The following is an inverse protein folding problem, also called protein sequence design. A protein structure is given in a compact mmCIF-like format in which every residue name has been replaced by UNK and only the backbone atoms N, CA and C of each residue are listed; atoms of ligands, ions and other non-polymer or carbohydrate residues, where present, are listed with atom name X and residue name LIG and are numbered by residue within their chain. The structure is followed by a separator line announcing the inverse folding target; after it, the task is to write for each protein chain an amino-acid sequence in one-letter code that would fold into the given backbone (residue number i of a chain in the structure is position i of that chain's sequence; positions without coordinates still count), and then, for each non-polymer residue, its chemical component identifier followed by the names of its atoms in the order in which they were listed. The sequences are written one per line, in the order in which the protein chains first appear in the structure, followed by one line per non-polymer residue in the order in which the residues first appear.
data_IF_951270209091
#
_entry.id   IF_951270209091
#
_cell.length_a   1.000
_cell.length_b   1.000
_cell.length_c   1.000
_cell.angle_alpha   90.00
_cell.angle_beta   90.00
_cell.angle_gamma   90.00
#
_symmetry.space_group_name_H-M   'P 1'
#
loop_
_entity.id
_entity.type
_entity.pdbx_description
1 polymer ?
#
# COMPACT_ATOMS: atom_id res chain seq x y z
N UNK A 1 -9.94 2.91 -2.56
CA UNK A 1 -10.99 3.79 -1.50
C UNK A 1 -10.17 3.36 -0.01
N UNK A 2 -9.62 2.51 0.22
CA UNK A 2 -9.05 2.11 1.66
C UNK A 2 -7.37 3.45 1.65
N UNK A 3 -6.94 3.02 0.54
CA UNK A 3 -5.54 3.93 0.49
C UNK A 3 -5.45 5.50 1.01
N UNK A 4 -6.25 6.29 -0.13
CA UNK A 4 -6.99 7.74 0.08
C UNK A 4 -7.40 8.02 1.62
N UNK A 5 -7.93 7.21 2.53
CA UNK A 5 -8.20 7.28 3.41
C UNK A 5 -7.70 7.10 4.72
N UNK A 6 -7.43 5.98 4.75
CA UNK A 6 -6.02 5.53 6.33
C UNK A 6 -5.56 6.41 6.10
N UNK A 7 -4.07 7.12 5.68
CA UNK A 7 -3.23 8.31 6.09
C UNK A 7 -3.97 9.09 6.54
N UNK A 8 -5.59 9.73 6.36
CA UNK A 8 -6.31 10.89 6.89
C UNK A 8 -6.82 10.68 8.79
N UNK A 9 -6.28 9.25 9.12
CA UNK A 9 -6.58 9.06 10.57
C UNK A 9 -5.55 9.74 10.97
N UNK A 10 -5.57 10.53 12.73
CA UNK A 10 -4.66 11.08 13.40
C UNK A 10 -3.53 9.89 13.45
N UNK A 11 -1.89 10.55 13.67
CA UNK A 11 -1.39 9.46 14.12
C UNK A 11 -1.60 8.88 15.30
N UNK A 12 -1.12 7.70 16.12
CA UNK A 12 -1.49 7.68 16.83
C UNK A 12 -3.19 6.76 17.50
N UNK A 13 -4.05 6.88 16.58
CA UNK A 13 -5.45 6.57 16.38
C UNK A 13 -5.67 4.88 16.09
N UNK A 14 -5.67 4.50 16.99
CA UNK A 14 -5.94 2.73 17.26
C UNK A 14 -7.49 2.19 17.36
N UNK A 15 -8.73 2.76 17.19
CA UNK A 15 -9.83 2.34 17.12
C UNK A 15 -10.03 1.55 15.62
N UNK A 16 -10.46 0.43 16.00
CA UNK A 16 -10.80 -0.56 14.54
C UNK A 16 -12.03 0.29 13.33
N UNK A 17 -11.84 0.99 12.34
CA UNK A 17 -12.82 1.36 11.50
C UNK A 17 -13.00 0.76 10.50
N UNK A 18 -14.06 0.33 10.31
CA UNK A 18 -15.28 -0.62 9.21
C UNK A 18 -15.97 0.36 7.99
N UNK A 19 -15.12 0.50 7.23
CA UNK A 19 -16.33 1.07 5.83
C UNK A 19 -16.47 -0.24 4.94
N UNK A 20 -18.13 -0.16 4.28
CA UNK A 20 -18.84 -1.01 3.92
C UNK A 20 -19.15 0.19 2.70
N UNK A 21 -19.29 -0.43 1.35
CA UNK A 21 -20.00 0.00 0.48
C UNK A 21 -20.82 -1.18 -0.18
N UNK A 22 -21.71 -1.03 -0.45
CA UNK A 22 -22.89 -1.60 -0.95
C UNK A 22 -23.42 -0.89 -2.22
N UNK A 23 -23.07 -1.80 -3.30
CA UNK A 23 -23.33 -1.23 -5.04
C UNK A 23 -24.92 -1.61 -4.87
N UNK A 24 -26.06 -0.97 -5.08
CA UNK A 24 -27.30 -1.36 -5.63
C UNK A 24 -27.57 -1.14 -6.70
N UNK A 25 -27.26 -0.64 -7.51
CA UNK A 25 -27.60 0.04 -8.56
C UNK A 25 -25.94 0.30 -9.68
N UNK A 26 -26.40 -0.26 -10.82
CA UNK A 26 -24.97 0.38 -11.56
C UNK A 26 -25.05 0.93 -13.38
N UNK A 27 -25.06 1.74 -13.57
CA UNK A 27 -25.00 2.24 -15.11
C UNK A 27 -23.64 1.96 -15.26
N UNK A 28 -23.53 0.86 -17.06
CA UNK A 28 -22.61 0.25 -17.42
C UNK A 28 -21.76 1.70 -17.83
N UNK A 29 -21.80 2.84 -17.90
CA UNK A 29 -21.08 3.91 -18.59
C UNK A 29 -20.09 4.85 -17.27
N UNK A 30 -21.13 4.58 -16.15
CA UNK A 30 -20.35 5.02 -15.25
C UNK A 30 -19.23 4.18 -14.31
N UNK A 31 -18.08 4.23 -13.23
CA UNK A 31 -17.61 3.67 -12.66
C UNK A 31 -18.31 3.62 -11.44
N UNK A 32 -18.55 2.41 -10.55
CA UNK A 32 -19.21 2.56 -9.42
C UNK A 32 -18.03 2.77 -7.91
N UNK A 33 -17.16 2.69 -8.63
CA UNK A 33 -15.40 2.86 -7.73
C UNK A 33 -15.52 3.91 -7.19
N UNK A 34 -15.84 5.42 -8.20
CA UNK A 34 -15.50 6.79 -8.02
C UNK A 34 -17.06 7.11 -7.12
N UNK A 35 -17.92 6.62 -7.61
CA UNK A 35 -19.44 6.75 -6.60
C UNK A 35 -18.78 6.55 -5.06
N UNK A 36 -18.69 5.33 -4.71
CA UNK A 36 -18.39 4.56 -3.49
C UNK A 36 -17.40 5.38 -3.15
N UNK A 37 -16.12 6.22 -3.31
CA UNK A 37 -15.04 6.97 -3.12
C UNK A 37 -15.83 7.65 -2.12
N UNK A 38 -16.29 8.49 -3.07
CA UNK A 38 -17.04 9.60 -2.76
C UNK A 38 -18.28 9.46 -1.53
N UNK A 39 -18.92 8.23 -1.27
CA UNK A 39 -20.01 8.05 -0.28
C UNK A 39 -19.04 7.54 0.84
N UNK A 40 -17.82 6.52 0.91
CA UNK A 40 -17.13 6.66 1.75
C UNK A 40 -16.28 7.79 2.43
N UNK A 41 -16.00 8.88 1.76
CA UNK A 41 -15.31 10.00 1.98
C UNK A 41 -16.52 11.24 2.69
N UNK A 42 -17.81 11.01 2.09
CA UNK A 42 -18.95 11.40 2.62
C UNK A 42 -19.66 10.82 4.52
N UNK A 43 -19.64 9.29 4.02
CA UNK A 43 -19.62 8.48 5.35
C UNK A 43 -19.22 8.97 6.64
N UNK A 44 -17.59 8.69 6.81
CA UNK A 44 -16.66 9.30 7.33
C UNK A 44 -17.09 10.51 7.65
N UNK A 45 -17.04 11.76 7.25
CA UNK A 45 -16.82 13.02 7.35
C UNK A 45 -18.36 13.92 7.80
N UNK A 46 -19.42 13.40 7.96
CA UNK A 46 -20.98 13.44 8.06
C UNK A 46 -20.94 12.57 9.82
N UNK A 47 -20.24 11.47 9.82
CA UNK A 47 -20.31 10.82 11.11
C UNK A 47 -19.45 11.47 12.33
N UNK A 48 -19.68 11.08 13.61
CA UNK A 48 -18.82 11.64 14.57
C UNK A 48 -17.67 10.77 14.60
N UNK A 49 -16.87 10.16 13.58
CA UNK A 49 -15.29 9.20 13.70
C UNK A 49 -14.77 10.26 13.70
N UNK A 50 -13.81 10.78 14.33
CA UNK A 50 -12.61 11.58 14.08
C UNK A 50 -11.73 11.37 13.03
N UNK A 51 -11.90 12.13 12.10
CA UNK A 51 -11.60 11.89 10.14
C UNK A 51 -11.09 12.90 9.62
N UNK A 52 -9.60 13.31 8.82
CA UNK A 52 -9.00 14.36 9.21
C UNK A 52 -9.14 15.05 7.05
N UNK A 53 -10.47 14.15 6.83
CA UNK A 53 -10.67 14.17 5.80
C UNK A 53 -11.41 15.77 5.20
N UNK A 54 -12.33 16.22 4.11
CA UNK A 54 -12.76 14.66 3.07
C UNK A 54 -11.76 14.63 2.07
N UNK A 55 -12.20 13.39 0.89
CA UNK A 55 -11.29 13.47 0.15
C UNK A 55 -12.66 12.70 -0.89
N UNK A 56 -11.79 13.03 -2.16
CA UNK A 56 -11.95 12.63 -3.77
C UNK A 56 -11.39 11.68 -4.28
N UNK A 57 -11.64 11.16 -5.05
CA UNK A 57 -11.14 10.42 -6.51
C UNK A 57 -11.82 10.72 -7.55
N UNK A 58 -11.10 10.70 -9.02
CA UNK A 58 -11.64 10.42 -9.96
C UNK A 58 -10.40 10.04 -10.68
N UNK A 59 -11.48 9.29 -11.99
CA UNK A 59 -10.62 8.67 -13.26
C UNK A 59 -9.88 9.84 -14.26
N UNK A 60 -9.08 9.83 -14.59
CA UNK A 60 -8.21 10.86 -15.66
C UNK A 60 -7.95 9.88 -17.13
N UNK A 61 -9.07 9.84 -18.15
CA UNK A 61 -8.29 10.03 -19.78
C UNK A 61 -7.74 10.82 -20.52
N UNK A 62 -6.90 10.62 -21.07
CA UNK A 62 -5.79 11.03 -22.35
C UNK A 62 -6.67 10.85 -23.47
N UNK A 63 -7.87 11.22 -24.24
CA UNK A 63 -8.79 11.19 -25.58
C UNK A 63 -8.27 11.83 -26.53
N UNK A 64 -8.12 11.05 -27.75
CA UNK A 64 -7.58 12.35 -28.49
C UNK A 64 -6.74 13.24 -28.75
N UNK A 65 -6.18 13.19 -27.20
CA UNK A 65 -5.06 14.73 -27.40
C UNK A 65 -5.45 15.63 -26.25
N UNK A 66 -7.05 15.34 -25.45
CA UNK A 66 -7.80 15.99 -24.64
C UNK A 66 -7.67 15.25 -23.18
N UNK A 67 -8.00 15.82 -22.16
CA UNK A 67 -7.97 15.65 -20.46
C UNK A 67 -9.49 14.90 -20.46
N UNK A 68 -10.08 13.73 -20.25
CA UNK A 68 -11.90 13.71 -19.72
C UNK A 68 -11.45 13.32 -18.19
N UNK A 69 -12.78 13.49 -18.06
CA UNK A 69 -12.94 13.10 -16.14
C UNK A 69 -13.79 12.27 -16.18
N UNK A 70 -13.72 10.81 -15.74
CA UNK A 70 -14.49 9.76 -15.42
C UNK A 70 -15.08 9.11 -16.84
N UNK A 71 -14.27 9.51 -18.07
CA UNK A 71 -14.98 8.60 -19.69
C UNK A 71 -15.62 7.28 -19.29
N UNK A 72 -16.29 7.46 -20.06
CA UNK A 72 -17.34 5.97 -20.34
C UNK A 72 -16.50 4.62 -20.87
N UNK A 73 -16.52 3.33 -20.92
CA UNK A 73 -15.66 2.19 -21.09
C UNK A 73 -15.22 2.62 -22.61
N UNK A 74 -15.74 2.96 -23.65
CA UNK A 74 -15.77 2.89 -24.71
C UNK A 74 -14.74 3.81 -25.25
N UNK A 75 -15.15 5.07 -24.37
CA UNK A 75 -14.22 6.31 -24.65
C UNK A 75 -12.56 6.08 -24.36
N UNK A 76 -12.60 5.42 -22.90
CA UNK A 76 -11.39 4.62 -21.92
C UNK A 76 -10.42 3.77 -22.80
N UNK A 77 -11.29 3.27 -23.82
CA UNK A 77 -10.65 1.82 -24.67
C UNK A 77 -9.57 2.54 -25.48
N UNK A 78 -10.02 3.96 -26.23
CA UNK A 78 -9.00 5.01 -26.93
C UNK A 78 -8.09 5.94 -26.41
N UNK A 79 -8.36 5.56 -24.93
CA UNK A 79 -7.43 6.52 -24.02
C UNK A 79 -5.80 5.79 -23.78
N UNK A 80 -4.76 7.10 -24.12
CA UNK A 80 -3.56 6.71 -23.62
C UNK A 80 -3.35 6.73 -22.19
N UNK A 81 -3.93 7.38 -21.54
CA UNK A 81 -3.53 7.54 -19.73
C UNK A 81 -5.46 6.97 -19.10
N UNK A 82 -4.98 5.85 -18.32
CA UNK A 82 -6.13 5.49 -17.15
C UNK A 82 -5.45 5.71 -16.08
N UNK A 83 -5.72 6.64 -15.05
CA UNK A 83 -5.45 7.59 -14.26
C UNK A 83 -6.20 7.48 -13.04
N UNK A 84 -6.07 6.64 -12.18
CA UNK A 84 -6.90 6.86 -10.95
C UNK A 84 -5.81 7.31 -10.28
N UNK A 85 -6.66 8.94 -9.51
CA UNK A 85 -6.13 9.97 -8.96
C UNK A 85 -7.05 10.46 -6.94
N UNK A 86 -7.02 10.73 -6.19
CA UNK A 86 -7.36 10.74 -5.44
C UNK A 86 -6.16 11.64 -4.20
N UNK A 87 -7.31 12.46 -3.81
CA UNK A 87 -6.51 13.11 -2.62
C UNK A 87 -7.53 13.87 -1.71
N UNK A 88 -7.00 15.03 -0.50
CA UNK A 88 -7.52 15.91 -0.36
C UNK A 88 -7.37 17.22 -1.29
N UNK A 89 -8.36 18.70 -0.73
CA UNK A 89 -8.17 19.71 -1.43
C UNK A 89 -6.70 20.38 -1.73
N UNK A 90 -6.08 19.71 -0.89
CA UNK A 90 -4.53 20.52 -0.81
C UNK A 90 -3.70 19.66 -1.74
N UNK A 91 -3.42 18.48 -1.50
CA UNK A 91 -2.78 17.30 -2.10
C UNK A 91 -3.18 16.24 -2.33
N UNK A 92 -2.52 15.44 -3.28
CA UNK A 92 -3.12 13.76 -3.66
C UNK A 92 -1.73 13.10 -2.88
N UNK A 93 -2.82 12.09 -2.75
CA UNK A 93 -2.25 11.21 -2.07
C UNK A 93 -2.25 9.38 -2.31
N UNK A 94 -2.93 9.51 -3.32
CA UNK A 94 -2.81 8.32 -4.18
C UNK A 94 -3.11 8.44 -5.33
N UNK A 95 -2.19 7.61 -6.25
CA UNK A 95 -2.31 7.14 -7.79
C UNK A 95 -2.14 6.15 -8.16
N UNK A 96 -3.04 5.62 -9.10
CA UNK A 96 -2.49 4.52 -10.05
C UNK A 96 -2.79 5.06 -10.92
N UNK A 97 -1.88 4.24 -12.35
CA UNK A 97 -2.44 4.67 -14.10
C UNK A 97 -1.56 3.26 -14.38
N UNK A 98 -2.60 3.39 -15.94
CA UNK A 98 -2.12 2.40 -16.58
C UNK A 98 -1.78 3.42 -18.04
N UNK A 99 -0.29 3.02 -18.57
CA UNK A 99 -0.19 4.43 -20.07
C UNK A 99 0.30 3.61 -20.53
N UNK A 100 0.03 3.96 -22.45
CA UNK A 100 0.82 3.74 -23.01
C UNK A 100 1.70 4.78 -23.70
N UNK A 101 3.00 4.67 -22.49
CA UNK A 101 4.44 5.19 -23.40
C UNK A 101 4.14 6.98 -23.23
N UNK A 102 2.95 7.54 -22.63
CA UNK A 102 3.36 8.66 -22.93
C UNK A 102 4.71 9.23 -21.67
N UNK A 103 4.81 10.60 -21.85
CA UNK A 103 5.72 11.77 -21.27
C UNK A 103 5.38 12.06 -19.31
N UNK A 104 6.29 12.04 -18.40
CA UNK A 104 6.35 12.47 -17.73
C UNK A 104 5.11 13.81 -17.46
N UNK A 105 5.76 14.71 -18.67
CA UNK A 105 5.13 15.97 -18.55
C UNK A 105 3.65 15.71 -18.71
N UNK A 106 3.33 14.94 -19.35
CA UNK A 106 1.95 14.94 -19.84
C UNK A 106 1.05 14.21 -18.45
N UNK A 107 1.84 13.31 -17.88
CA UNK A 107 1.30 12.57 -17.10
C UNK A 107 1.44 13.66 -16.15
N UNK A 108 2.27 14.21 -15.64
CA UNK A 108 2.21 15.40 -14.64
C UNK A 108 0.85 16.49 -14.56
N UNK A 109 0.62 16.88 -16.30
CA UNK A 109 -0.52 17.48 -16.69
C UNK A 109 -1.80 17.08 -16.40
N UNK A 110 -2.50 14.99 -16.44
CA UNK A 110 -2.90 14.62 -16.10
C UNK A 110 -3.37 14.71 -14.74
N UNK A 111 -2.69 14.67 -13.77
CA UNK A 111 -2.42 14.35 -12.58
C UNK A 111 -3.28 15.93 -11.79
N UNK A 112 -2.35 16.80 -12.13
CA UNK A 112 -2.71 18.16 -11.90
C UNK A 112 -4.40 18.59 -12.35
N UNK A 113 -4.74 17.98 -13.96
CA UNK A 113 -5.67 18.33 -14.16
C UNK A 113 -7.23 17.46 -13.01
N UNK A 114 -7.08 16.04 -12.84
CA UNK A 114 -7.44 15.26 -11.18
C UNK A 114 -7.79 15.95 -10.79
N UNK A 115 -6.75 16.49 -10.20
CA UNK A 115 -6.75 17.24 -8.65
C UNK A 115 -7.35 18.45 -9.05
N UNK A 116 -7.74 19.30 -9.73
CA UNK A 116 -8.71 20.18 -9.96
C UNK A 116 -9.99 19.93 -9.84
N UNK A 117 -10.44 18.70 -10.71
CA UNK A 117 -11.76 17.96 -10.81
C UNK A 117 -12.25 17.57 -9.33
N UNK A 118 -11.12 16.88 -8.22
CA UNK A 118 -11.02 16.47 -6.67
C UNK A 118 -11.56 17.41 -6.02
N UNK A 119 -11.00 18.97 -6.24
CA UNK A 119 -11.11 20.03 -5.42
C UNK A 119 -13.08 20.75 -5.44
N UNK A 120 -13.56 20.06 -6.42
CA UNK A 120 -14.75 20.26 -6.78
C UNK A 120 -15.48 19.52 -6.17
N UNK A 121 -15.41 18.19 -6.05
CA UNK A 121 -16.04 17.45 -5.52
C UNK A 121 -15.77 17.17 -3.71
N UNK A 122 -14.89 17.97 -3.28
CA UNK A 122 -14.04 18.36 -2.42
C UNK A 122 -15.17 18.88 -1.37
N UNK A 123 -15.39 20.45 -2.49
CA UNK A 123 -16.14 21.59 -1.90
C UNK A 123 -17.58 21.70 -2.10
N UNK A 124 -17.80 20.21 -2.49
CA UNK A 124 -19.31 19.88 -2.68
C UNK A 124 -19.59 18.98 -0.96
N UNK A 125 -18.46 17.94 -0.87
CA UNK A 125 -18.31 17.52 0.60
C UNK A 125 -18.79 18.04 1.60
N UNK A 126 -17.96 19.32 1.57
CA UNK A 126 -17.80 20.47 2.67
C UNK A 126 -18.99 21.49 2.27
N UNK A 127 -20.15 21.45 1.73
CA UNK A 127 -21.15 22.16 1.95
C UNK A 127 -22.41 20.74 2.72
N UNK A 128 -22.18 19.38 2.61
CA UNK A 128 -22.72 18.37 3.05
C UNK A 128 -22.56 18.48 4.34
N UNK A 129 -21.47 18.81 4.67
CA UNK A 129 -20.59 18.26 6.16
C UNK A 129 -21.34 19.64 6.80
N UNK A 130 -21.38 20.93 6.40
CA UNK A 130 -21.93 21.85 6.66
C UNK A 130 -23.23 21.70 7.27
N UNK A 131 -23.98 21.28 5.88
CA UNK A 131 -25.40 20.68 6.64
C UNK A 131 -25.93 19.19 7.49
N UNK A 132 -25.52 18.76 7.92
CA UNK A 132 -25.66 17.62 8.31
C UNK A 132 -24.47 16.49 9.66
N UNK A 133 -23.13 17.30 9.01
CA UNK A 133 -21.84 16.51 10.17
C UNK A 133 -22.58 16.87 11.11
N UNK A 134 -21.97 15.86 12.40
CA UNK A 134 -21.69 15.76 13.61
C UNK A 134 -20.34 15.73 14.19
N UNK A 135 -20.67 16.39 15.11
CA UNK A 135 -19.45 16.77 16.12
C UNK A 135 -18.65 15.63 16.22
N UNK A 136 -17.05 15.54 16.07
CA UNK A 136 -16.43 14.30 16.09
C UNK A 136 -15.96 14.08 17.53
N UNK A 137 -16.28 12.51 17.76
CA UNK A 137 -15.95 12.39 19.42
C UNK A 137 -14.51 12.68 19.26
N UNK A 138 -14.00 13.29 20.65
CA UNK A 138 -12.76 12.65 21.02
C UNK A 138 -12.30 11.37 21.55
N UNK A 139 -11.04 11.39 21.55
CA UNK A 139 -10.74 9.54 21.69
C UNK A 139 -9.38 10.31 22.12
N UNK A 140 -8.59 9.00 23.01
CA UNK A 140 -7.24 9.37 23.44
C UNK A 140 -6.08 8.45 22.52
N UNK A 141 -5.24 9.33 21.92
CA UNK A 141 -4.61 8.99 20.98
C UNK A 141 -3.23 8.63 21.79
N UNK A 142 -3.25 7.19 20.87
CA UNK A 142 -1.16 6.57 21.61
C UNK A 142 -0.58 7.50 21.45
N UNK A 143 0.18 7.27 22.51
CA UNK A 143 1.66 8.30 22.16
C UNK A 143 2.53 7.99 22.88
N UNK A 144 3.79 7.49 22.44
CA UNK A 144 4.93 6.92 22.85
C UNK A 144 5.72 7.37 24.19
N UNK A 145 6.07 7.06 25.17
CA UNK A 145 6.76 7.75 26.60
C UNK A 145 8.08 8.25 26.29
N UNK A 146 7.90 9.74 26.19
CA UNK A 146 9.25 10.29 25.68
C UNK A 146 10.37 9.87 26.51
N UNK A 147 9.80 9.55 28.13
CA UNK A 147 11.29 9.26 28.78
C UNK A 147 11.80 7.32 28.56
N UNK A 148 11.27 6.87 28.04
CA UNK A 148 11.11 5.41 27.41
C UNK A 148 11.75 5.45 25.95
N UNK A 149 11.45 6.41 25.16
CA UNK A 149 12.44 7.00 23.88
C UNK A 149 13.84 6.83 23.87
N UNK A 150 14.04 8.09 25.07
CA UNK A 150 15.17 9.00 25.29
C UNK A 150 15.91 7.61 25.60
N UNK A 151 15.56 6.55 26.37
CA UNK A 151 16.40 5.80 27.39
C UNK A 151 16.81 4.48 26.22
N UNK A 152 15.59 4.16 25.42
CA UNK A 152 16.22 2.89 24.44
C UNK A 152 17.04 4.09 23.63
N UNK A 153 17.16 4.78 23.22
CA UNK A 153 17.95 5.80 22.04
C UNK A 153 19.44 5.33 22.99
N UNK A 154 19.35 6.17 24.04
CA UNK A 154 20.84 6.14 24.81
C UNK A 154 21.65 4.53 24.76
N UNK A 155 20.18 3.55 24.84
CA UNK A 155 21.00 2.03 25.30
C UNK A 155 21.38 1.44 23.96
N UNK A 156 20.98 2.03 22.49
CA UNK A 156 21.52 0.70 21.09
C UNK A 156 21.36 1.92 20.16
N UNK A 157 21.24 3.22 19.86
CA UNK A 157 21.33 3.80 18.77
C UNK A 157 22.54 3.50 18.03
N UNK A 158 23.97 3.67 19.05
CA UNK A 158 25.04 3.54 18.35
C UNK A 158 25.27 2.23 17.73
N UNK A 159 24.77 1.36 18.31
CA UNK A 159 24.70 -0.07 17.81
C UNK A 159 23.63 -0.49 16.45
N UNK A 160 22.79 0.37 16.82
CA UNK A 160 21.46 0.21 15.42
C UNK A 160 22.19 1.08 14.25
N UNK A 161 23.03 1.93 14.64
CA UNK A 161 23.65 2.65 13.31
C UNK A 161 24.48 1.85 12.74
N UNK A 162 25.34 1.06 13.55
CA UNK A 162 26.63 0.35 12.84
C UNK A 162 25.69 -1.05 12.65
N UNK A 163 24.45 -1.18 13.49
CA UNK A 163 23.98 -2.39 12.26
C UNK A 163 23.18 -2.39 11.05
N UNK A 164 22.72 -1.15 10.89
CA UNK A 164 21.82 -0.69 9.40
C UNK A 164 22.65 -0.31 8.57
N UNK A 165 24.20 0.10 8.73
CA UNK A 165 25.21 0.32 7.88
C UNK A 165 25.85 -1.38 7.20
N UNK A 166 25.79 -2.82 7.47
CA UNK A 166 26.00 -3.79 7.51
C UNK A 166 25.61 -3.64 5.79
N UNK A 167 26.38 -3.95 4.91
CA UNK A 167 25.94 -4.11 3.33
C UNK A 167 25.10 -5.48 2.86
N UNK A 168 25.30 -6.60 3.87
CA UNK A 168 24.88 -8.01 3.53
C UNK A 168 23.60 -7.93 4.30
N UNK A 169 22.83 -8.53 3.21
CA UNK A 169 21.48 -8.41 3.60
C UNK A 169 21.14 -9.48 4.59
N UNK A 170 21.39 -10.75 4.94
CA UNK A 170 21.40 -11.29 6.25
C UNK A 170 21.96 -11.23 7.41
N UNK A 171 23.60 -10.77 7.28
CA UNK A 171 24.21 -10.12 8.10
C UNK A 171 23.35 -9.08 9.12
N UNK A 172 23.07 -7.84 8.13
CA UNK A 172 22.31 -7.04 8.55
C UNK A 172 21.46 -7.36 9.47
N UNK A 173 20.23 -7.88 8.97
CA UNK A 173 19.57 -8.19 9.90
C UNK A 173 19.60 -9.37 10.94
N UNK A 174 20.31 -10.02 11.03
CA UNK A 174 21.06 -10.80 12.18
C UNK A 174 21.44 -9.80 13.54
N UNK A 175 22.18 -9.19 12.96
CA UNK A 175 22.63 -7.64 13.61
C UNK A 175 21.33 -7.11 14.46
N UNK A 176 20.41 -6.51 13.81
CA UNK A 176 19.59 -5.64 14.15
C UNK A 176 18.65 -6.94 14.90
N UNK A 177 18.16 -7.64 14.74
CA UNK A 177 17.42 -8.68 15.40
C UNK A 177 18.22 -9.28 16.91
N UNK A 178 19.14 -9.06 16.59
CA UNK A 178 20.41 -9.57 18.15
C UNK A 178 20.11 -8.16 19.00
N UNK A 179 20.20 -6.95 18.29
CA UNK A 179 19.63 -5.92 18.79
C UNK A 179 18.47 -6.00 19.30
N UNK A 180 17.26 -6.01 18.83
CA UNK A 180 16.07 -6.03 19.50
C UNK A 180 15.83 -6.58 20.15
N UNK A 181 16.19 -8.48 20.06
CA UNK A 181 16.07 -9.54 20.82
C UNK A 181 16.35 -9.14 22.60
N UNK A 182 17.76 -8.68 22.28
CA UNK A 182 18.66 -8.27 23.82
C UNK A 182 18.02 -7.06 24.54
N UNK A 183 17.58 -5.99 24.13
CA UNK A 183 16.74 -4.91 24.46
C UNK A 183 15.24 -5.13 24.80
N UNK A 184 14.56 -5.88 24.29
CA UNK A 184 13.28 -6.63 24.44
C UNK A 184 13.20 -7.61 25.54
N UNK A 185 14.39 -8.55 26.03
CA UNK A 185 14.40 -9.40 26.71
C UNK A 185 14.71 -8.58 27.91
N UNK A 186 15.95 -7.40 28.14
CA UNK A 186 16.06 -6.71 28.78
C UNK A 186 15.02 -5.89 29.84
N UNK A 187 13.79 -5.40 28.76
CA UNK A 187 12.71 -4.92 29.05
C UNK A 187 11.63 -5.76 30.13
N UNK A 188 11.47 -7.17 29.12
CA UNK A 188 10.65 -8.41 29.85
C UNK A 188 11.21 -8.58 31.02
N UNK A 189 12.52 -8.16 31.11
CA UNK A 189 12.60 -8.96 32.37
C UNK A 189 12.34 -8.04 33.76
N UNK A 190 12.02 -6.63 34.05
CA UNK A 190 11.84 -5.71 34.64
C UNK A 190 10.75 -5.62 34.98
N UNK A 191 10.14 -5.47 36.43
CA UNK A 191 9.29 -5.71 37.75
C UNK A 191 8.07 -4.42 37.16
N UNK A 192 7.31 -5.28 37.02
CA UNK A 192 5.83 -3.87 36.21
C UNK A 192 4.89 -4.34 37.21
N UNK A 193 3.99 -3.29 37.48
CA UNK A 193 3.16 -2.97 38.39
C UNK A 193 1.95 -4.27 38.14
N UNK A 194 1.59 -4.57 37.44
CA UNK A 194 0.77 -5.11 36.56
C UNK A 194 0.89 -5.70 35.15
N UNK A 195 0.12 -6.95 34.83
CA UNK A 195 0.90 -7.16 33.30
C UNK A 195 0.01 -6.51 32.39
N UNK A 196 -0.64 -5.36 32.36
CA UNK A 196 -1.58 -4.40 31.16
C UNK A 196 -0.30 -3.40 31.16
N UNK A 197 0.46 -2.84 32.31
CA UNK A 197 1.61 -1.94 32.00
C UNK A 197 2.42 -2.70 31.27
N UNK A 198 3.25 -4.10 31.87
CA UNK A 198 4.15 -4.77 31.23
C UNK A 198 3.62 -4.75 29.68
N UNK A 199 2.60 -5.42 29.01
CA UNK A 199 2.49 -5.37 27.69
C UNK A 199 2.28 -3.98 26.87
N UNK A 200 1.59 -2.70 27.73
CA UNK A 200 1.81 -1.87 27.36
C UNK A 200 3.17 -1.36 26.72
N UNK A 201 4.17 -1.36 27.89
CA UNK A 201 5.71 -0.95 27.68
C UNK A 201 6.34 -1.92 26.55
N UNK A 202 6.55 -3.14 26.77
CA UNK A 202 6.43 -4.07 25.64
C UNK A 202 5.92 -3.84 24.10
N UNK A 203 4.93 -3.16 23.90
CA UNK A 203 4.80 -2.84 22.87
C UNK A 203 5.35 -1.52 22.32
N UNK A 204 5.51 -0.51 23.72
CA UNK A 204 6.23 0.97 22.85
C UNK A 204 7.55 0.67 22.23
N UNK A 205 8.06 -0.57 23.40
CA UNK A 205 9.47 -0.78 23.10
C UNK A 205 10.02 -1.30 21.45
N UNK A 206 8.85 -2.25 20.90
CA UNK A 206 9.05 -2.54 19.78
C UNK A 206 8.87 -1.54 18.42
N UNK A 207 8.22 -0.98 18.91
CA UNK A 207 7.82 0.46 18.16
C UNK A 207 8.78 1.73 18.10
N UNK A 208 9.49 1.50 19.33
CA UNK A 208 10.73 2.62 19.36
C UNK A 208 11.97 2.04 18.62
N UNK A 209 12.30 0.97 19.08
CA UNK A 209 13.36 0.01 17.98
C UNK A 209 13.07 -0.09 16.74
N UNK A 210 11.70 -0.18 16.03
CA UNK A 210 11.72 0.21 14.86
C UNK A 210 11.84 1.68 14.14
N UNK A 211 11.35 2.08 14.89
CA UNK A 211 11.82 3.77 14.69
C UNK A 211 13.09 4.06 15.06
N UNK A 212 13.87 3.71 15.45
CA UNK A 212 15.25 3.63 15.47
C UNK A 212 15.63 3.68 14.10
N UNK A 213 15.41 2.08 13.86
CA UNK A 213 16.12 1.43 12.45
C UNK A 213 15.60 2.47 11.39
N UNK A 214 14.24 2.26 11.12
CA UNK A 214 13.75 3.27 9.90
C UNK A 214 14.18 4.75 9.88
N UNK A 215 14.65 5.66 11.19
CA UNK A 215 15.44 6.64 10.91
C UNK A 215 16.52 6.88 10.65
N UNK A 216 17.33 5.97 11.08
CA UNK A 216 18.69 5.83 10.64
C UNK A 216 18.61 5.41 8.95
N UNK A 217 18.17 4.10 8.45
CA UNK A 217 17.50 4.28 7.01
C UNK A 217 17.78 5.30 6.33
N UNK A 218 16.75 6.15 6.99
CA UNK A 218 16.09 7.44 6.36
C UNK A 218 17.53 8.81 5.84
N UNK A 219 17.83 8.32 7.39
CA UNK A 219 19.24 9.23 7.65
C UNK A 219 20.64 8.63 6.13
N UNK A 220 20.52 7.91 6.12
CA UNK A 220 21.61 7.39 5.23
C UNK A 220 21.28 7.41 4.00
N UNK A 221 19.92 7.59 3.68
CA UNK A 221 19.35 7.75 2.16
C UNK A 221 19.21 9.54 1.90
N UNK A 222 18.74 10.05 2.75
CA UNK A 222 18.41 11.75 2.78
C UNK A 222 19.84 12.11 2.77
N UNK A 223 20.65 11.91 3.89
CA UNK A 223 21.82 12.85 3.90
C UNK A 223 23.24 12.52 3.23
N UNK A 224 23.37 11.13 3.32
CA UNK A 224 24.76 10.67 2.87
C UNK A 224 24.67 9.92 1.34
N UNK A 225 23.06 9.69 1.02
CA UNK A 225 22.86 9.36 -0.34
C UNK A 225 23.23 8.15 -0.72
N UNK A 226 23.30 7.04 0.38
CA UNK A 226 23.56 5.70 0.32
C UNK A 226 22.50 4.72 0.54
N UNK A 227 21.98 3.66 0.62
CA UNK A 227 21.16 2.81 1.07
C UNK A 227 22.29 2.19 1.81
N UNK A 228 21.26 1.03 2.45
CA UNK A 228 21.78 0.35 3.71
C UNK A 228 22.55 -1.12 2.98
N UNK A 229 22.17 -1.07 2.04
CA UNK A 229 22.83 -2.39 1.18
C UNK A 229 24.24 -1.87 0.38
N UNK A 230 24.76 -0.55 0.37
CA UNK A 230 25.80 0.63 0.11
C UNK A 230 25.60 0.95 -1.58
N UNK A 231 24.42 1.08 -2.14
CA UNK A 231 24.23 1.27 -3.49
C UNK A 231 23.85 2.53 -3.07
N UNK A 232 24.21 3.72 -4.66
CA UNK A 232 23.80 4.86 -4.73
C UNK A 232 22.44 5.04 -4.86
N UNK A 233 21.72 6.23 -4.58
CA UNK A 233 20.36 6.32 -4.41
C UNK A 233 19.70 6.33 -6.02
N UNK A 234 20.65 5.95 -7.37
CA UNK A 234 20.36 5.80 -8.51
C UNK A 234 20.49 4.50 -8.73
N UNK A 235 21.39 3.76 -8.16
CA UNK A 235 21.59 2.17 -8.13
C UNK A 235 20.61 1.52 -8.46
N UNK A 236 20.41 0.67 -9.80
CA UNK A 236 19.50 -0.44 -9.76
C UNK A 236 19.98 -1.54 -9.31
N UNK A 237 19.28 -2.39 -8.70
CA UNK A 237 20.37 -4.07 -8.35
C UNK A 237 20.48 -4.72 -9.25
N UNK A 238 21.59 -5.84 -9.48
CA UNK A 238 21.52 -6.23 -10.62
C UNK A 238 20.38 -7.15 -10.90
N UNK A 239 20.17 -7.22 -12.03
CA UNK A 239 18.89 -8.02 -12.48
C UNK A 239 19.47 -9.33 -13.75
N UNK A 240 18.95 -10.20 -13.85
CA UNK A 240 19.60 -11.22 -14.68
C UNK A 240 18.03 -12.35 -14.95
N UNK A 241 18.07 -12.39 -16.31
CA UNK A 241 16.67 -13.62 -16.34
C UNK A 241 16.93 -14.34 -17.48
N UNK A 242 16.66 -15.45 -16.72
CA UNK A 242 17.03 -16.15 -18.13
C UNK A 242 15.30 -17.38 -17.97
N UNK A 243 15.26 -18.13 -19.46
CA UNK A 243 14.23 -18.51 -20.58
C UNK A 243 14.09 -19.93 -20.36
N UNK A 244 13.05 -20.79 -20.82
CA UNK A 244 13.61 -22.13 -20.90
C UNK A 244 14.31 -22.96 -19.71
N UNK A 245 13.97 -22.58 -18.90
CA UNK A 245 14.62 -23.60 -17.50
C UNK A 245 13.54 -24.85 -17.26
N UNK A 246 12.17 -25.33 -17.09
CA UNK A 246 11.81 -26.29 -17.36
C UNK A 246 11.06 -27.08 -18.54
N UNK A 247 11.40 -28.59 -18.77
CA UNK A 247 10.91 -29.02 -19.95
C UNK A 247 9.53 -29.39 -19.81
N UNK A 248 8.82 -29.21 -20.83
CA UNK A 248 7.71 -29.86 -21.00
C UNK A 248 6.45 -28.91 -20.31
N UNK A 249 6.68 -27.39 -20.14
CA UNK A 249 5.85 -26.72 -20.30
C UNK A 249 5.56 -25.32 -21.14
N UNK A 250 5.08 -24.64 -21.43
CA UNK A 250 4.93 -24.10 -22.57
C UNK A 250 5.36 -22.74 -22.64
N UNK A 251 6.24 -22.45 -20.98
CA UNK A 251 7.40 -21.40 -21.01
C UNK A 251 7.52 -21.03 -19.43
N UNK A 252 8.60 -21.28 -19.36
CA UNK A 252 9.61 -20.76 -18.32
C UNK A 252 10.45 -19.42 -18.07
N UNK A 253 10.43 -18.86 -17.29
CA UNK A 253 11.63 -18.08 -16.92
C UNK A 253 12.02 -17.90 -15.46
N UNK A 254 12.99 -17.65 -15.07
CA UNK A 254 13.80 -17.27 -13.73
C UNK A 254 13.91 -15.44 -13.58
N UNK A 255 13.53 -14.87 -12.81
CA UNK A 255 13.90 -13.37 -12.80
C UNK A 255 15.01 -13.38 -11.35
N UNK A 256 15.87 -12.56 -11.33
CA UNK A 256 16.51 -12.52 -10.32
C UNK A 256 16.53 -10.82 -9.84
N UNK A 257 16.24 -10.44 -8.76
CA UNK A 257 16.96 -8.88 -8.70
C UNK A 257 17.15 -9.03 -7.12
N UNK A 258 18.83 -8.76 -7.43
CA UNK A 258 19.42 -9.10 -6.20
C UNK A 258 19.92 -10.23 -5.60
N UNK A 259 18.87 -10.41 -4.25
CA UNK A 259 19.24 -11.93 -3.79
C UNK A 259 17.62 -12.34 -4.13
N UNK A 260 16.35 -11.69 -4.97
CA UNK A 260 15.29 -12.28 -4.47
C UNK A 260 14.78 -12.78 -6.03
N UNK A 261 14.75 -14.06 -6.02
CA UNK A 261 13.93 -14.75 -7.24
C UNK A 261 12.71 -15.05 -7.82
N UNK A 262 12.01 -15.36 -8.79
CA UNK A 262 10.86 -15.37 -9.23
C UNK A 262 10.92 -16.56 -9.94
N UNK A 263 10.09 -17.43 -9.97
CA UNK A 263 10.28 -18.34 -11.23
C UNK A 263 8.83 -18.72 -11.29
N UNK A 264 8.52 -18.15 -12.79
CA UNK A 264 7.54 -18.23 -14.03
C UNK A 264 7.67 -19.43 -14.27
N UNK A 265 5.82 -20.11 -14.73
CA UNK A 265 5.79 -20.74 -15.53
C UNK A 265 4.17 -20.51 -16.12
N UNK A 266 4.42 -20.65 -17.74
CA UNK A 266 3.54 -20.25 -18.49
C UNK A 266 2.40 -21.45 -19.36
N UNK A 267 1.07 -21.27 -18.85
CA UNK A 267 0.17 -22.34 -19.15
C UNK A 267 -0.31 -21.67 -20.38
N UNK A 268 -0.06 -22.27 -22.04
CA UNK A 268 -1.24 -21.91 -22.65
C UNK A 268 -2.52 -23.17 -22.71
N UNK A 269 -3.80 -22.19 -22.72
CA UNK A 269 -5.07 -22.66 -22.81
C UNK A 269 -5.79 -22.45 -23.92
N UNK A 270 -6.95 -23.52 -23.93
CA UNK A 270 -7.54 -23.13 -25.22
C UNK A 270 -8.89 -21.49 -25.49
N UNK A 271 -9.40 -21.15 -26.22
CA UNK A 271 -10.12 -20.05 -26.20
C UNK A 271 -11.92 -20.29 -25.16
N UNK A 272 -11.75 -21.74 -25.20
CA UNK A 272 -12.99 -22.38 -24.18
C UNK A 272 -12.66 -22.23 -22.39
N UNK A 273 -10.79 -21.99 -22.34
CA UNK A 273 -10.66 -22.09 -20.89
C UNK A 273 -10.84 -21.18 -19.94
N UNK A 274 -11.10 -19.52 -21.07
CA UNK A 274 -11.15 -18.33 -20.14
C UNK A 274 -11.93 -18.42 -19.32
N UNK A 275 -11.13 -17.52 -18.14
CA UNK A 275 -12.09 -17.43 -16.84
C UNK A 275 -13.58 -16.57 -17.06
N UNK A 276 -14.86 -17.15 -16.94
CA UNK A 276 -15.96 -16.47 -16.96
C UNK A 276 -16.18 -15.57 -15.66
N UNK A 277 -16.51 -14.20 -16.06
CA UNK A 277 -16.75 -13.27 -14.92
C UNK A 277 -18.79 -13.22 -15.22
N UNK A 278 -19.25 -13.50 -14.02
CA UNK A 278 -20.34 -13.11 -13.81
C UNK A 278 -20.73 -11.86 -12.54
N UNK A 279 -20.61 -10.38 -13.17
CA UNK A 279 -20.28 -9.37 -12.18
C UNK A 279 -21.58 -8.24 -12.67
N UNK A 280 -20.83 -7.37 -11.99
CA UNK A 280 -21.80 -6.20 -12.41
C UNK A 280 -21.57 -4.85 -13.63
N UNK A 281 -20.47 -5.46 -14.05
CA UNK A 281 -19.38 -4.63 -15.04
C UNK A 281 -19.53 -5.58 -16.51
N UNK A 282 -18.74 -4.75 -17.59
CA UNK A 282 -19.22 -5.19 -19.15
C UNK A 282 -18.01 -6.44 -19.60
N UNK A 283 -17.44 -6.91 -18.17
CA UNK A 283 -16.38 -7.96 -18.65
C UNK A 283 -17.04 -9.27 -18.85
N UNK A 284 -17.02 -9.97 -19.57
CA UNK A 284 -17.95 -11.32 -19.21
C UNK A 284 -17.11 -12.50 -19.29
N UNK A 285 -15.35 -12.17 -19.62
CA UNK A 285 -14.27 -12.69 -19.57
C UNK A 285 -13.19 -12.59 -19.78
N UNK A 286 -12.04 -13.18 -18.50
CA UNK A 286 -10.84 -13.01 -18.50
C UNK A 286 -9.04 -14.01 -19.18
N UNK A 287 -9.29 -13.68 -19.93
CA UNK A 287 -7.92 -14.92 -20.78
C UNK A 287 -6.94 -14.77 -19.88
N UNK A 288 -6.37 -13.54 -19.40
CA UNK A 288 -5.08 -13.87 -18.93
C UNK A 288 -5.29 -13.75 -17.59
N UNK A 289 -4.75 -14.66 -16.66
CA UNK A 289 -4.75 -14.95 -15.09
C UNK A 289 -3.24 -14.89 -14.95
N UNK A 290 -2.69 -14.10 -13.89
CA UNK A 290 -1.29 -14.34 -13.00
C UNK A 290 -1.88 -14.47 -11.74
N UNK A 291 -1.38 -15.98 -11.73
CA UNK A 291 -1.25 -16.66 -9.75
C UNK A 291 0.15 -16.31 -9.51
N UNK A 292 0.48 -15.26 -8.03
CA UNK A 292 1.59 -15.11 -7.44
C UNK A 292 1.67 -16.16 -6.58
N UNK A 293 2.51 -17.03 -5.79
CA UNK A 293 2.47 -17.59 -4.91
C UNK A 293 3.46 -17.10 -4.15
N UNK A 294 3.51 -17.42 -2.63
CA UNK A 294 4.51 -17.34 -1.74
C UNK A 294 4.38 -18.14 -0.51
N UNK A 295 4.88 -19.11 -1.03
CA UNK A 295 5.26 -20.02 -0.23
C UNK A 295 6.00 -19.86 1.29
N UNK A 296 6.39 -20.37 2.33
CA UNK A 296 6.50 -20.19 3.68
C UNK A 296 8.14 -20.19 3.33
N UNK A 297 8.76 -21.04 2.54
CA UNK A 297 9.87 -21.55 2.45
C UNK A 297 10.24 -20.04 1.50
N UNK A 298 9.82 -19.34 0.79
CA UNK A 298 10.26 -17.97 0.08
C UNK A 298 11.19 -17.69 0.93
N UNK A 299 11.06 -17.35 2.37
CA UNK A 299 11.46 -16.21 3.57
C UNK A 299 12.55 -17.66 4.33
N UNK A 300 12.71 -18.70 3.92
CA UNK A 300 13.02 -19.67 5.01
C UNK A 300 12.31 -20.16 6.36
N UNK A 301 11.11 -20.20 6.21
CA UNK A 301 10.30 -20.27 7.19
C UNK A 301 9.73 -21.89 6.94
N UNK A 302 9.25 -22.50 8.22
CA UNK A 302 8.21 -23.26 8.09
C UNK A 302 6.73 -23.30 8.17
N UNK A 303 5.97 -23.59 7.28
CA UNK A 303 4.57 -22.97 7.45
C UNK A 303 3.35 -24.00 6.63
N UNK A 304 2.22 -23.41 6.63
CA UNK A 304 1.00 -24.56 6.24
C UNK A 304 1.07 -24.20 4.60
N UNK A 305 1.23 -25.24 4.04
CA UNK A 305 1.16 -24.98 2.27
C UNK A 305 -0.42 -24.86 2.20
N UNK A 306 -0.90 -23.55 1.97
CA UNK A 306 -1.88 -23.38 1.20
C UNK A 306 -2.44 -23.98 -0.44
N UNK A 307 -3.30 -24.40 -0.98
CA UNK A 307 -3.14 -24.41 -2.35
C UNK A 307 -4.31 -23.45 -2.54
N UNK A 308 -4.26 -23.48 -4.00
CA UNK A 308 -5.22 -21.90 -4.29
C UNK A 308 -6.21 -22.07 -3.75
N UNK A 309 -7.22 -22.61 -3.80
CA UNK A 309 -8.77 -23.52 -3.58
C UNK A 309 -9.20 -22.62 -1.75
N UNK A 310 -7.56 -22.82 -1.17
CA UNK A 310 -7.75 -22.44 -0.04
C UNK A 310 -7.26 -20.67 0.54
N UNK A 311 -6.82 -20.11 -0.57
CA UNK A 311 -6.47 -18.83 -0.52
C UNK A 311 -7.12 -17.92 -1.35
N UNK A 312 -8.08 -18.49 -2.47
CA UNK A 312 -8.62 -18.07 -3.31
C UNK A 312 -9.78 -16.73 -3.03
N UNK A 313 -10.31 -16.66 -2.18
CA UNK A 313 -11.23 -15.39 -1.99
C UNK A 313 -10.68 -14.23 -1.76
N UNK A 314 -10.32 -14.52 0.10
CA UNK A 314 -9.80 -12.81 0.31
C UNK A 314 -8.67 -12.18 0.06
N UNK A 315 -7.65 -13.37 -0.67
CA UNK A 315 -6.48 -12.95 -0.84
C UNK A 315 -6.85 -12.11 -2.65
N UNK A 316 -7.92 -12.47 -3.33
CA UNK A 316 -8.12 -12.22 -4.79
C UNK A 316 -8.47 -10.36 -4.87
N UNK A 317 -9.58 -10.43 -3.38
CA UNK A 317 -9.83 -9.46 -3.51
C UNK A 317 -8.88 -8.21 -2.17
N UNK A 318 -7.87 -8.32 -1.79
CA UNK A 318 -6.49 -7.76 -1.85
C UNK A 318 -5.69 -7.60 -2.76
N UNK A 319 -5.66 -8.47 -4.31
CA UNK A 319 -5.31 -8.66 -5.02
C UNK A 319 -5.15 -7.75 -5.74
N UNK A 320 -3.41 -7.19 -5.62
CA UNK A 320 -2.72 -6.74 -6.32
C UNK A 320 -3.24 -6.44 -7.80
N UNK A 321 -3.60 -4.92 -7.80
CA UNK A 321 -4.29 -4.82 -9.20
C UNK A 321 -3.12 -4.29 -9.79
N UNK A 322 -2.89 -5.47 -11.02
CA UNK A 322 -2.10 -4.85 -11.93
C UNK A 322 -2.73 -4.60 -13.06
#
# INVERSE_FOLDING_TARGET
IDRPIRPLFADGFRNEVQVVNTVLSVDQQASPEMAAMLGASLALCVSDIPFNGPIAGVNVGLIDGEFTINAGPEEMERSLINLEVAGTKDAINMVEADAKEVDEDTMLNALMFGHEAIKELIAFEEKVVEACGKEKIEIPLFELDQALVQEITDLCNDEMVAAVSIPGKLERYAAIDEIMDRVTAQYDEKEYADEETKESVMKQVGIILHDLEKNEVRRLITEEKIRPDGRKIDEVRPLNAQVDLLPRVHGSALFTRGETQVLSVCTLGAMGEVQKIDGLGLEDQKRFMHHYNFPPYSVGETGRMLSLIHISEPTRRRGISY
#
